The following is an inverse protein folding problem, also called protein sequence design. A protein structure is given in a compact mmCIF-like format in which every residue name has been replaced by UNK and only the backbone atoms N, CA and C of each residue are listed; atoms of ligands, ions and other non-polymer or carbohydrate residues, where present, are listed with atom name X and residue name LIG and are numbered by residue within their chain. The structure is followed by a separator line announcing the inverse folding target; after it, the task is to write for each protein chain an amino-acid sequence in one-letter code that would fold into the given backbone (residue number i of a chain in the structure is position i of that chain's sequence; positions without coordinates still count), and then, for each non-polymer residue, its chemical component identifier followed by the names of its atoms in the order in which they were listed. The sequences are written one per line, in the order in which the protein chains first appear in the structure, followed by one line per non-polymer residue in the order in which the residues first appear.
data_IF_774759718907
#
_entry.id   IF_774759718907
#
_cell.length_a   1.000
_cell.length_b   1.000
_cell.length_c   1.000
_cell.angle_alpha   90.00
_cell.angle_beta   90.00
_cell.angle_gamma   90.00
#
_symmetry.space_group_name_H-M   'P 1'
#
loop_
_entity.id
_entity.type
_entity.pdbx_description
1 polymer ?
#
# COMPACT_ATOMS: atom_id res chain seq x y z
N UNK A 1 63.46 -25.46 27.29
CA UNK A 1 61.97 -26.07 27.96
C UNK A 1 61.36 -24.47 27.22
N UNK A 2 60.49 -24.39 26.43
CA UNK A 2 59.12 -24.45 26.04
C UNK A 2 58.40 -23.07 26.55
N UNK A 3 57.78 -22.56 25.45
CA UNK A 3 57.00 -21.81 25.23
C UNK A 3 56.43 -21.69 23.81
N UNK A 4 55.90 -22.57 23.57
CA UNK A 4 54.54 -22.57 22.18
C UNK A 4 53.71 -21.94 23.07
N UNK A 5 52.77 -20.86 22.26
CA UNK A 5 51.56 -20.88 22.13
C UNK A 5 51.23 -19.98 21.34
N UNK A 6 50.92 -19.91 20.00
CA UNK A 6 50.83 -19.25 19.06
C UNK A 6 49.22 -18.78 19.06
N UNK A 7 48.49 -18.29 18.77
CA UNK A 7 47.13 -18.04 18.28
C UNK A 7 45.92 -17.88 19.34
N UNK A 8 45.67 -16.77 19.37
CA UNK A 8 43.89 -16.12 19.82
C UNK A 8 43.74 -14.96 19.21
N UNK A 9 43.59 -14.94 17.64
CA UNK A 9 42.84 -14.16 16.87
C UNK A 9 41.80 -14.84 15.60
N UNK A 10 40.48 -14.75 15.92
CA UNK A 10 39.73 -14.72 14.88
C UNK A 10 38.20 -15.54 16.17
N UNK A 11 37.49 -14.59 16.42
CA UNK A 11 36.20 -14.84 16.37
C UNK A 11 35.55 -13.76 16.84
N UNK A 12 35.09 -12.85 15.45
CA UNK A 12 34.33 -11.49 15.48
C UNK A 12 33.16 -11.75 14.50
N UNK A 13 32.99 -12.58 13.83
CA UNK A 13 32.32 -12.64 12.75
C UNK A 13 30.49 -13.05 12.87
N UNK A 14 30.16 -13.62 14.14
CA UNK A 14 29.11 -14.03 14.36
C UNK A 14 27.61 -12.36 14.67
N UNK A 15 28.30 -11.28 14.79
CA UNK A 15 27.30 -10.73 14.98
C UNK A 15 26.74 -9.78 14.24
N UNK A 16 27.37 -9.76 12.69
CA UNK A 16 26.58 -9.49 11.50
C UNK A 16 25.45 -10.13 11.00
N UNK A 17 25.76 -11.01 11.25
CA UNK A 17 24.13 -11.80 10.50
C UNK A 17 23.14 -11.76 10.80
N UNK A 18 22.67 -11.47 12.93
CA UNK A 18 21.97 -11.56 13.19
C UNK A 18 21.16 -10.03 13.25
N UNK A 19 22.11 -8.86 13.13
CA UNK A 19 21.67 -7.34 13.01
C UNK A 19 21.17 -7.03 11.30
N UNK A 20 21.61 -7.83 10.63
CA UNK A 20 20.48 -7.92 8.93
C UNK A 20 19.14 -8.83 9.25
N UNK A 21 19.15 -10.04 9.48
CA UNK A 21 17.78 -9.98 9.79
C UNK A 21 16.65 -10.07 10.33
N UNK A 22 16.89 -8.74 11.02
CA UNK A 22 16.21 -8.28 11.79
C UNK A 22 15.47 -6.97 10.81
N UNK A 23 16.80 -5.95 10.96
CA UNK A 23 16.20 -5.08 9.64
C UNK A 23 15.49 -5.57 8.69
N UNK A 24 15.40 -6.67 7.74
CA UNK A 24 14.98 -7.33 6.98
C UNK A 24 13.60 -7.50 7.74
N UNK A 25 13.10 -8.17 8.60
CA UNK A 25 11.62 -8.26 9.42
C UNK A 25 11.06 -7.02 9.56
N UNK A 26 11.74 -5.98 9.89
CA UNK A 26 11.38 -4.27 10.50
C UNK A 26 10.78 -4.08 8.77
N UNK A 27 12.06 -3.93 7.89
CA UNK A 27 11.60 -3.43 6.66
C UNK A 27 10.30 -4.25 5.89
N UNK A 28 10.47 -5.19 6.19
CA UNK A 28 8.68 -6.14 6.02
C UNK A 28 7.60 -5.87 6.58
N UNK A 29 7.80 -5.56 7.71
CA UNK A 29 6.70 -4.86 8.66
C UNK A 29 6.03 -3.87 8.15
N UNK A 30 7.03 -2.98 7.93
CA UNK A 30 7.00 -2.00 7.32
C UNK A 30 6.06 -1.40 5.97
N UNK A 31 6.25 -2.28 4.91
CA UNK A 31 5.63 -3.09 3.73
C UNK A 31 4.14 -3.29 3.89
N UNK A 32 4.15 -3.90 5.00
CA UNK A 32 2.80 -4.89 5.52
C UNK A 32 1.65 -3.84 6.29
N UNK A 33 2.35 -2.75 6.83
CA UNK A 33 1.72 -1.56 7.48
C UNK A 33 1.09 -0.73 6.66
N UNK A 34 1.77 -0.41 5.34
CA UNK A 34 1.11 0.47 4.02
C UNK A 34 0.02 -0.33 3.61
N UNK A 35 0.38 -2.02 3.60
CA UNK A 35 -0.50 -2.61 3.37
C UNK A 35 -1.57 -2.51 3.59
N UNK A 36 -1.41 -3.17 5.09
CA UNK A 36 -3.14 -3.04 5.97
C UNK A 36 -4.01 -1.47 5.83
N UNK A 37 -3.09 -0.32 5.90
CA UNK A 37 -3.38 1.38 5.60
C UNK A 37 -4.16 0.89 3.92
N UNK A 38 -3.75 1.12 3.61
CA UNK A 38 -4.24 0.70 1.86
C UNK A 38 -5.12 -0.44 1.60
N UNK A 39 -5.26 -1.32 2.51
CA UNK A 39 -7.12 -2.02 2.88
C UNK A 39 -8.01 -1.49 3.05
N UNK A 40 -7.17 -0.72 4.55
CA UNK A 40 -8.38 0.26 4.77
C UNK A 40 -9.64 0.93 3.96
N UNK A 41 -8.12 1.73 3.09
CA UNK A 41 -8.88 2.90 2.09
C UNK A 41 -9.61 2.29 1.06
N UNK A 42 -8.95 0.56 0.62
CA UNK A 42 -9.68 0.32 -0.36
C UNK A 42 -11.54 -0.11 0.34
N UNK A 43 -11.57 -0.01 1.43
CA UNK A 43 -13.27 -0.08 2.08
C UNK A 43 -13.79 0.85 1.79
N UNK A 44 -13.15 2.36 1.76
CA UNK A 44 -13.71 3.95 1.69
C UNK A 44 -14.32 3.46 -0.06
N UNK A 45 -13.21 3.10 -0.90
CA UNK A 45 -13.02 3.54 -2.24
C UNK A 45 -14.46 2.54 -2.83
N UNK A 46 -14.48 1.25 -2.37
CA UNK A 46 -15.47 0.00 -2.38
C UNK A 46 -17.07 1.00 -2.22
N UNK A 47 -16.67 1.78 -1.28
CA UNK A 47 -18.52 2.74 -0.50
C UNK A 47 -18.71 3.18 -1.28
N UNK A 48 -17.55 4.62 -1.96
CA UNK A 48 -17.42 5.94 -2.45
C UNK A 48 -18.12 5.28 -4.06
N UNK A 49 -17.34 4.55 -4.44
CA UNK A 49 -17.57 3.46 -6.13
C UNK A 49 -19.24 3.40 -6.12
N UNK A 50 -19.51 2.46 -4.91
CA UNK A 50 -21.25 2.25 -4.77
C UNK A 50 -22.02 3.31 -5.07
N UNK A 51 -21.55 4.62 -4.47
CA UNK A 51 -22.48 5.73 -4.16
C UNK A 51 -22.32 6.20 -5.52
N UNK A 52 -21.46 6.63 -5.86
CA UNK A 52 -21.13 7.04 -7.39
C UNK A 52 -22.08 6.30 -8.73
N UNK A 53 -21.73 5.07 -8.29
CA UNK A 53 -22.74 3.75 -9.60
C UNK A 53 -24.10 4.38 -9.59
N UNK A 54 -24.69 4.86 -8.40
CA UNK A 54 -26.22 5.08 -7.91
C UNK A 54 -26.42 6.50 -8.34
N UNK A 55 -25.40 7.08 -8.69
CA UNK A 55 -26.05 8.23 -9.56
C UNK A 55 -25.85 8.29 -11.15
N UNK A 56 -25.29 7.13 -12.11
CA UNK A 56 -25.60 6.60 -13.08
C UNK A 56 -27.29 6.41 -13.39
N UNK A 57 -27.73 7.12 -14.20
CA UNK A 57 -28.78 7.12 -14.93
C UNK A 57 -28.44 6.65 -16.49
N UNK A 58 -29.73 5.36 -16.90
CA UNK A 58 -29.63 5.04 -18.14
C UNK A 58 -29.22 6.15 -19.04
N UNK A 59 -29.67 7.14 -19.29
CA UNK A 59 -29.55 8.17 -20.10
C UNK A 59 -28.51 9.67 -20.39
N UNK A 60 -27.92 9.22 -19.23
CA UNK A 60 -27.14 10.82 -19.05
C UNK A 60 -25.91 10.77 -18.28
N UNK A 61 -25.55 9.98 -17.69
CA UNK A 61 -24.11 9.77 -17.28
C UNK A 61 -22.89 11.13 -17.54
N UNK A 62 -22.49 11.36 -16.18
CA UNK A 62 -21.78 12.78 -17.26
C UNK A 62 -20.16 11.98 -17.28
N UNK A 63 -19.12 12.94 -17.86
CA UNK A 63 -17.86 12.43 -18.20
C UNK A 63 -17.00 12.26 -16.90
N UNK A 64 -17.29 13.25 -15.89
CA UNK A 64 -16.91 13.29 -14.25
C UNK A 64 -17.14 12.34 -13.34
N UNK A 65 -18.49 11.84 -13.66
CA UNK A 65 -18.98 10.65 -12.99
C UNK A 65 -18.19 9.32 -13.35
N UNK A 66 -17.79 9.65 -14.61
CA UNK A 66 -17.14 7.88 -15.14
C UNK A 66 -15.80 7.77 -14.95
N UNK A 67 -15.44 9.29 -14.80
CA UNK A 67 -13.54 9.41 -15.03
C UNK A 67 -13.61 8.90 -13.07
N UNK A 68 -14.26 9.44 -12.34
CA UNK A 68 -13.82 9.09 -10.89
C UNK A 68 -14.72 7.69 -10.74
N UNK A 69 -15.41 7.09 -11.30
CA UNK A 69 -15.34 5.62 -10.96
C UNK A 69 -13.91 4.70 -11.80
N UNK A 70 -13.89 5.47 -12.78
CA UNK A 70 -12.46 4.91 -13.76
C UNK A 70 -11.02 4.68 -12.43
N UNK A 71 -10.97 5.87 -12.09
CA UNK A 71 -10.19 6.28 -11.23
C UNK A 71 -10.10 5.36 -9.68
N UNK A 72 -11.33 5.13 -9.55
CA UNK A 72 -11.59 3.97 -7.99
C UNK A 72 -11.23 2.65 -8.58
N UNK A 73 -11.70 2.00 -9.76
CA UNK A 73 -10.92 0.88 -10.38
C UNK A 73 -9.84 0.76 -10.40
N UNK A 74 -9.14 1.59 -11.26
CA UNK A 74 -7.48 1.33 -11.51
C UNK A 74 -7.09 1.51 -10.13
N UNK A 75 -7.15 2.16 -8.88
CA UNK A 75 -6.46 2.13 -7.48
C UNK A 75 -6.87 0.66 -6.97
N UNK A 76 -8.37 0.03 -6.87
CA UNK A 76 -8.54 -0.84 -6.46
C UNK A 76 -7.88 -2.23 -7.42
N UNK A 77 -7.37 -2.38 -8.80
CA UNK A 77 -6.91 -3.16 -9.55
C UNK A 77 -5.56 -2.88 -9.12
N UNK A 78 -4.81 -2.15 -8.97
CA UNK A 78 -3.13 -2.08 -8.82
C UNK A 78 -2.73 -2.49 -7.02
N UNK A 79 -4.16 -2.44 -6.31
CA UNK A 79 -3.84 -3.10 -4.89
C UNK A 79 -4.52 -4.42 -5.28
N UNK A 80 -4.99 -4.82 -6.08
CA UNK A 80 -5.05 -6.66 -5.92
C UNK A 80 -3.94 -7.15 -7.01
N UNK A 81 -3.50 -6.27 -8.20
CA UNK A 81 -2.32 -6.98 -9.04
C UNK A 81 -1.31 -7.18 -7.92
N UNK A 82 -0.75 -5.93 -6.86
CA UNK A 82 0.18 -6.04 -5.69
C UNK A 82 0.05 -7.50 -5.03
N UNK A 83 -0.71 -7.59 -4.56
CA UNK A 83 -1.79 -8.80 -3.57
C UNK A 83 -1.10 -10.15 -4.04
N UNK A 84 -1.52 -9.80 -5.38
CA UNK A 84 -1.12 -11.10 -6.39
C UNK A 84 0.57 -11.43 -6.56
N UNK A 85 1.25 -10.73 -6.53
CA UNK A 85 2.90 -10.43 -7.26
C UNK A 85 3.70 -10.35 -5.97
N UNK A 86 3.28 -9.88 -5.00
CA UNK A 86 3.74 -9.85 -4.06
C UNK A 86 4.62 -11.28 -3.35
N UNK A 87 5.86 -11.32 -2.79
CA UNK A 87 6.46 -12.61 -2.78
C UNK A 87 7.29 -12.43 -0.96
N UNK A 88 6.61 -12.90 -0.40
CA UNK A 88 7.03 -12.88 1.22
C UNK A 88 8.87 -13.31 1.12
N UNK A 89 9.52 -12.14 1.55
CA UNK A 89 11.04 -12.54 1.53
C UNK A 89 11.61 -14.16 1.97
N UNK A 90 10.34 -14.67 3.08
CA UNK A 90 10.37 -16.17 3.24
C UNK A 90 10.30 -17.12 2.32
N UNK A 91 9.66 -16.71 1.56
CA UNK A 91 9.52 -17.64 -0.19
C UNK A 91 10.04 -17.06 -1.68
N UNK A 92 10.55 -16.24 -0.93
CA UNK A 92 11.91 -15.49 -1.98
C UNK A 92 13.15 -16.24 -1.25
N UNK A 93 14.20 -16.66 -2.63
CA UNK A 93 14.96 -17.23 -2.69
C UNK A 93 16.23 -16.16 -2.76
N UNK A 94 17.75 -16.40 -2.59
CA UNK A 94 18.28 -15.16 -2.90
C UNK A 94 19.05 -14.95 -1.23
N UNK A 95 20.26 -13.67 -1.45
CA UNK A 95 20.60 -13.01 -0.17
C UNK A 95 19.41 -12.28 0.75
N UNK A 96 20.17 -11.74 1.73
CA UNK A 96 19.16 -10.79 2.61
C UNK A 96 19.31 -9.77 1.89
N UNK A 97 20.35 -9.08 1.92
CA UNK A 97 20.61 -7.98 0.89
C UNK A 97 19.97 -7.86 -0.97
N UNK A 98 19.79 -8.68 -1.13
CA UNK A 98 18.64 -8.69 -2.43
C UNK A 98 17.29 -8.93 -1.94
N UNK A 99 17.29 -9.23 -0.85
CA UNK A 99 15.52 -9.29 -0.30
C UNK A 99 14.97 -7.88 0.20
N UNK A 100 16.14 -7.45 1.07
CA UNK A 100 15.85 -5.94 1.51
C UNK A 100 15.88 -4.74 0.14
N UNK A 101 16.15 -5.06 -1.27
CA UNK A 101 16.52 -4.43 -1.83
C UNK A 101 14.84 -4.20 -2.60
N UNK A 102 14.70 -5.88 -3.02
CA UNK A 102 13.23 -5.92 -3.10
C UNK A 102 11.99 -5.54 -2.32
N UNK A 103 12.26 -5.50 -0.90
CA UNK A 103 11.17 -4.81 -0.14
C UNK A 103 11.24 -3.50 0.20
N UNK A 104 12.34 -2.61 -0.03
CA UNK A 104 12.26 -1.49 -0.60
C UNK A 104 11.62 -0.81 -1.70
N UNK A 105 11.68 -1.70 -2.92
CA UNK A 105 10.98 -1.32 -3.78
C UNK A 105 9.49 -1.52 -4.01
N UNK A 106 9.17 -2.41 -2.91
CA UNK A 106 7.63 -3.04 -2.71
C UNK A 106 6.98 -1.89 -1.68
N UNK A 107 7.83 -1.69 -1.03
CA UNK A 107 7.54 -0.08 0.10
C UNK A 107 7.72 1.02 -0.85
N UNK A 108 8.09 1.23 -1.84
CA UNK A 108 7.56 2.33 -2.51
C UNK A 108 6.22 1.77 -3.65
N UNK A 109 6.03 0.72 -4.65
CA UNK A 109 4.71 0.50 -4.98
C UNK A 109 3.90 0.49 -4.34
N UNK A 110 3.98 0.00 -2.96
CA UNK A 110 2.51 0.05 -1.89
C UNK A 110 2.50 1.69 -1.46
N UNK A 111 3.44 2.47 -0.98
CA UNK A 111 3.37 3.56 -1.20
C UNK A 111 2.38 4.27 -2.20
N UNK A 112 3.18 4.41 -3.57
CA UNK A 112 2.27 4.63 -4.51
C UNK A 112 0.91 4.52 -4.86
N UNK A 113 0.66 3.30 -4.79
CA UNK A 113 -0.51 2.55 -4.54
C UNK A 113 -1.73 3.37 -3.92
N UNK A 114 -1.04 3.31 -2.07
CA UNK A 114 -1.78 3.89 -1.33
C UNK A 114 -2.44 5.72 -1.83
N UNK A 115 -1.12 6.45 -1.96
CA UNK A 115 -1.50 7.42 -2.53
C UNK A 115 -2.37 7.97 -3.59
N UNK A 116 -3.11 6.71 -4.66
CA UNK A 116 -3.25 6.61 -5.90
C UNK A 116 -4.74 6.41 -5.14
N UNK A 117 -5.05 5.43 -4.36
CA UNK A 117 -6.02 5.39 -3.55
C UNK A 117 -6.68 6.55 -2.65
N UNK A 118 -5.83 6.74 -2.23
CA UNK A 118 -6.24 8.27 -1.39
C UNK A 118 -6.76 9.71 -2.23
N UNK A 119 -6.17 9.40 -3.36
CA UNK A 119 -6.89 11.01 -4.39
C UNK A 119 -7.40 10.40 -5.15
N UNK A 120 -7.96 8.89 -5.82
CA UNK A 120 -9.14 8.12 -6.60
C UNK A 120 -10.41 8.54 -5.47
N UNK A 121 -10.22 8.79 -4.10
CA UNK A 121 -11.34 8.79 -3.27
C UNK A 121 -11.64 9.78 -3.12
N UNK A 122 -10.79 10.58 -2.91
CA UNK A 122 -10.93 12.81 -2.80
C UNK A 122 -11.75 12.91 -3.78
N UNK A 123 -11.25 12.53 -5.12
CA UNK A 123 -12.21 13.52 -6.63
C UNK A 123 -13.39 12.18 -5.92
N UNK A 124 -13.47 11.37 -6.28
CA UNK A 124 -14.38 10.89 -6.48
C UNK A 124 -15.56 11.44 -4.84
N UNK A 125 -15.31 11.44 -4.11
CA UNK A 125 -16.25 12.36 -2.90
C UNK A 125 -16.55 13.74 -3.66
N UNK A 126 -15.55 14.51 -4.07
CA UNK A 126 -16.11 15.49 -4.92
C UNK A 126 -17.10 15.63 -5.80
N UNK A 127 -17.06 14.84 -6.89
CA UNK A 127 -17.72 13.95 -7.50
C UNK A 127 -19.06 13.91 -6.83
N UNK A 128 -18.93 13.11 -6.02
CA UNK A 128 -20.39 12.59 -5.48
C UNK A 128 -21.31 14.30 -4.95
N UNK A 129 -20.09 15.07 -4.23
CA UNK A 129 -20.92 16.01 -3.84
C UNK A 129 -22.04 17.22 -4.42
N UNK A 130 -21.61 16.96 -5.83
CA UNK A 130 -22.58 17.32 -6.83
C UNK A 130 -23.68 17.02 -6.97
N UNK A 131 -24.09 15.25 -7.32
CA UNK A 131 -25.29 14.64 -6.95
C UNK A 131 -26.18 14.73 -5.30
N UNK A 132 -25.43 14.61 -4.45
CA UNK A 132 -26.14 14.78 -2.73
C UNK A 132 -27.32 15.49 -3.16
N UNK A 133 -28.65 15.38 -2.95
CA UNK A 133 -29.43 16.32 -2.32
C UNK A 133 -29.20 17.62 -1.78
N UNK A 134 -28.63 18.71 -1.97
CA UNK A 134 -28.41 19.68 -0.70
C UNK A 134 -29.61 19.97 -0.09
N UNK A 135 -29.85 19.61 1.50
CA UNK A 135 -30.53 19.86 2.27
C UNK A 135 -31.04 21.16 2.13
N UNK A 136 -32.10 21.33 2.28
CA UNK A 136 -32.37 22.82 2.57
C UNK A 136 -31.93 23.41 3.47
N UNK A 137 -30.87 24.45 3.61
CA UNK A 137 -30.18 25.21 4.59
C UNK A 137 -32.17 25.34 5.48
N UNK A 138 -31.91 25.27 6.95
CA UNK A 138 -33.14 24.75 7.73
C UNK A 138 -33.07 26.62 7.80
N UNK A 139 -34.24 27.30 6.88
CA UNK A 139 -34.43 28.48 7.72
C UNK A 139 -34.26 29.08 8.90
N UNK A 140 -33.58 29.51 9.44
CA UNK A 140 -33.16 30.06 10.96
C UNK A 140 -34.29 31.42 10.93
N UNK A 141 -35.67 30.90 11.38
CA UNK A 141 -36.69 32.30 11.23
C UNK A 141 -36.15 32.17 13.13
#
# INVERSE_FOLDING_TARGET
MKSAFWGIMISLIAISCQNQSNELNELKAEVLEVHDHTMELRGKLMQTKKELESYRTADSSSAMLDEAIGDLKAADEAMMNWMRNFESPDEQGGTDEEKMTYLEEEKQKMIHIKDQTEKSIEFAKEVASKYRPQEPEAEQQ
#
